data_IF_097796565107
#
_entry.id   IF_097796565107
#
_cell.length_a   1.000
_cell.length_b   1.000
_cell.length_c   1.000
_cell.angle_alpha   90.00
_cell.angle_beta   90.00
_cell.angle_gamma   90.00
#
_symmetry.space_group_name_H-M   'P 1'
#
loop_
_entity.id
_entity.type
_entity.pdbx_description
1 polymer ?
#
# COMPACT_ATOMS: atom_id res chain seq x y z
N UNK A 1 3.65 6.56 -14.16
CA UNK A 1 4.68 5.94 -12.15
C UNK A 1 4.80 6.98 -11.18
N UNK A 2 5.38 8.11 -12.18
CA UNK A 2 5.99 9.21 -10.82
C UNK A 2 4.51 10.01 -10.22
N UNK A 3 3.42 9.80 -10.79
CA UNK A 3 2.09 10.67 -10.19
C UNK A 3 1.92 9.92 -9.18
N UNK A 4 2.08 8.17 -9.00
CA UNK A 4 1.52 7.29 -8.36
C UNK A 4 2.86 7.19 -7.20
N UNK A 5 4.14 7.44 -7.10
CA UNK A 5 5.07 7.39 -6.50
C UNK A 5 4.70 8.29 -5.55
N UNK A 6 4.15 9.81 -6.01
CA UNK A 6 4.25 10.79 -5.44
C UNK A 6 2.76 10.80 -4.92
N UNK A 7 1.39 10.00 -5.48
CA UNK A 7 0.74 9.81 -4.03
C UNK A 7 0.71 8.74 -2.90
N UNK A 8 1.76 7.63 -3.73
CA UNK A 8 2.28 7.27 -2.11
C UNK A 8 3.23 7.73 -1.12
N UNK A 9 3.94 8.37 -1.36
CA UNK A 9 4.89 9.16 -0.59
C UNK A 9 3.84 10.07 0.44
N UNK A 10 3.29 11.01 -0.09
CA UNK A 10 2.06 12.16 0.53
C UNK A 10 1.46 11.25 1.27
N UNK A 11 0.44 10.36 1.14
CA UNK A 11 -0.35 9.83 1.82
C UNK A 11 0.94 8.51 3.23
N UNK A 12 2.05 8.30 3.02
CA UNK A 12 2.53 7.83 3.82
C UNK A 12 3.55 9.29 5.06
N UNK A 13 2.86 10.28 4.66
CA UNK A 13 3.21 11.65 5.44
C UNK A 13 2.08 12.03 6.01
N UNK A 14 1.03 11.44 5.54
CA UNK A 14 -0.13 12.28 6.36
C UNK A 14 -0.85 13.06 5.38
N UNK A 15 -0.63 13.20 3.96
CA UNK A 15 -1.36 14.15 3.02
C UNK A 15 -1.60 13.21 1.71
N UNK A 16 -2.84 13.11 1.61
CA UNK A 16 -3.36 11.78 0.62
C UNK A 16 -4.87 12.65 -0.47
N UNK A 17 -4.52 14.06 -0.36
CA UNK A 17 -5.59 14.56 -1.40
C UNK A 17 -5.84 14.38 -2.61
N UNK A 18 -4.88 14.38 -3.14
CA UNK A 18 -4.82 13.37 -4.40
C UNK A 18 -5.43 12.07 -4.47
N UNK A 19 -5.35 11.10 -3.70
CA UNK A 19 -5.92 9.52 -3.32
C UNK A 19 -7.69 9.99 -3.44
N UNK A 20 -7.70 11.17 -2.42
CA UNK A 20 -9.29 11.63 -1.76
C UNK A 20 -10.21 12.05 -3.15
N UNK A 21 -9.68 12.62 -4.01
CA UNK A 21 -9.98 13.35 -5.22
C UNK A 21 -10.17 11.73 -6.39
N UNK A 22 -10.08 10.66 -6.16
CA UNK A 22 -10.73 9.54 -6.73
C UNK A 22 -10.85 8.02 -5.91
N UNK A 23 -10.92 8.52 -4.83
CA UNK A 23 -11.10 7.31 -3.99
C UNK A 23 -12.59 7.50 -3.36
N UNK A 24 -13.83 6.39 -3.91
CA UNK A 24 -15.19 7.22 -2.85
C UNK A 24 -15.15 6.32 -1.98
N UNK A 25 -14.01 5.83 -1.11
CA UNK A 25 -14.12 5.25 0.34
C UNK A 25 -13.65 5.99 1.63
N UNK A 26 -13.05 7.31 0.55
CA UNK A 26 -11.81 7.96 1.44
C UNK A 26 -12.89 9.87 1.37
N UNK A 27 -13.38 10.26 2.78
CA UNK A 27 -13.76 11.89 2.96
C UNK A 27 -12.33 12.37 3.33
N UNK A 28 -12.71 13.77 2.24
CA UNK A 28 -11.67 14.78 2.53
C UNK A 28 -11.61 15.22 4.17
N UNK A 29 -10.05 15.16 4.77
CA UNK A 29 -9.61 14.97 6.25
C UNK A 29 -9.70 13.41 6.72
N UNK A 30 -9.79 12.26 6.07
CA UNK A 30 -9.91 11.43 7.34
C UNK A 30 -8.55 10.70 6.68
N UNK A 31 -7.24 10.19 7.38
CA UNK A 31 -6.25 9.97 7.79
C UNK A 31 -6.69 8.35 6.52
N UNK A 32 -5.45 8.88 5.86
CA UNK A 32 -5.46 7.37 5.14
C UNK A 32 -4.40 5.71 5.73
N UNK A 33 -3.79 6.66 6.68
CA UNK A 33 -3.03 5.54 7.03
C UNK A 33 -4.28 4.56 8.32
N UNK A 34 -4.96 5.18 9.08
CA UNK A 34 -6.19 4.96 9.30
C UNK A 34 -7.00 3.99 8.87
N UNK A 35 -7.46 4.43 7.75
CA UNK A 35 -8.19 3.86 6.81
C UNK A 35 -7.28 2.47 6.40
N UNK A 36 -6.41 2.38 6.30
CA UNK A 36 -5.08 1.55 5.64
C UNK A 36 -5.55 0.47 6.58
N UNK A 37 -5.22 0.66 7.78
CA UNK A 37 -5.49 -0.16 9.06
C UNK A 37 -6.74 -1.01 9.41
N UNK A 38 -7.82 -0.52 8.19
CA UNK A 38 -8.93 -1.06 9.17
C UNK A 38 -9.36 -2.18 7.86
N UNK A 39 -10.56 -2.65 8.89
CA UNK A 39 -11.36 -3.88 7.83
C UNK A 39 -12.16 -3.18 6.68
N UNK A 40 -12.70 -2.18 6.73
CA UNK A 40 -13.15 -1.57 5.71
C UNK A 40 -12.42 -0.93 4.90
N UNK A 41 -11.25 -1.31 4.30
CA UNK A 41 -10.51 -1.03 3.80
C UNK A 41 -10.60 -1.59 2.21
N UNK A 42 -11.11 -0.94 1.29
CA UNK A 42 -10.83 -1.00 -0.36
C UNK A 42 -10.13 -1.33 -1.35
N UNK A 43 -9.48 -2.05 -1.18
CA UNK A 43 -8.62 -1.97 -2.69
C UNK A 43 -9.15 -2.13 -4.00
N UNK A 44 -10.26 -2.37 -4.48
CA UNK A 44 -10.88 -2.10 -5.79
C UNK A 44 -11.26 -0.32 -5.65
N UNK A 45 -11.23 0.21 -4.64
CA UNK A 45 -11.50 1.94 -4.88
C UNK A 45 -10.04 2.65 -4.79
N UNK A 46 -9.20 1.49 -3.82
CA UNK A 46 -8.08 2.26 -4.45
C UNK A 46 -7.33 2.18 -5.44
N UNK A 47 -7.55 0.93 -6.05
CA UNK A 47 -7.21 0.04 -7.38
C UNK A 47 -8.00 1.44 -8.83
N UNK A 48 -9.01 2.13 -8.66
CA UNK A 48 -9.85 2.58 -9.37
C UNK A 48 -9.19 4.56 -8.98
N UNK A 49 -8.66 4.82 -7.71
CA UNK A 49 -8.42 5.85 -7.62
C UNK A 49 -6.76 6.15 -8.06
N UNK A 50 -5.62 4.65 -8.42
CA UNK A 50 -4.58 4.93 -8.44
C UNK A 50 -4.11 4.21 -10.42
N UNK A 51 -5.20 4.12 -10.54
CA UNK A 51 -5.70 4.04 -12.02
C UNK A 51 -5.01 2.53 -13.04
N UNK A 52 -5.52 1.37 -11.75
CA UNK A 52 -4.93 -0.16 -12.12
C UNK A 52 -3.46 0.16 -11.34
N UNK A 53 -3.28 0.71 -10.52
CA UNK A 53 -2.08 0.39 -9.93
C UNK A 53 -2.06 0.10 -8.08
N UNK A 54 -2.63 -0.67 -8.31
CA UNK A 54 -2.74 -1.26 -6.83
C UNK A 54 -2.11 -1.57 -6.34
N UNK A 55 -1.20 -2.56 -6.25
CA UNK A 55 -0.23 -3.10 -5.62
C UNK A 55 1.17 -2.25 -5.80
N UNK A 56 1.30 -1.93 -6.89
CA UNK A 56 2.66 -0.80 -6.88
C UNK A 56 2.11 0.46 -6.10
N UNK A 57 1.36 1.09 -5.76
CA UNK A 57 0.66 1.87 -4.91
C UNK A 57 1.39 1.54 -3.47
N UNK A 58 0.50 0.26 -3.25
CA UNK A 58 0.80 -0.39 -1.72
C UNK A 58 1.94 -0.37 -1.72
N UNK A 59 2.59 -1.05 -2.10
CA UNK A 59 4.25 -1.32 -1.89
C UNK A 59 4.90 -0.03 -2.04
N UNK A 60 4.48 0.74 -2.55
CA UNK A 60 5.03 2.25 -2.49
C UNK A 60 5.00 3.00 -0.92
N UNK A 61 3.91 2.80 -0.96
CA UNK A 61 2.97 3.10 0.50
C UNK A 61 3.82 2.58 1.71
N UNK A 62 3.90 1.24 1.56
CA UNK A 62 4.82 1.00 3.27
C UNK A 62 6.05 1.12 2.77
N UNK A 63 6.74 1.45 1.34
CA UNK A 63 8.30 1.36 1.50
C UNK A 63 8.63 2.44 2.44
N UNK A 64 7.71 3.60 1.80
CA UNK A 64 7.63 5.16 2.72
C UNK A 64 7.33 5.35 4.10
N UNK A 65 6.34 4.81 4.61
CA UNK A 65 5.65 4.33 5.79
C UNK A 65 6.30 3.77 6.34
N UNK A 66 7.05 2.74 6.28
CA UNK A 66 8.11 2.23 7.29
C UNK A 66 9.38 2.31 7.30
N UNK A 67 9.57 3.69 6.45
CA UNK A 67 11.06 4.26 6.13
C UNK A 67 12.20 2.88 5.89
N UNK A 68 11.86 2.08 4.59
CA UNK A 68 12.46 0.60 4.30
C UNK A 68 14.05 1.29 3.92
N UNK A 69 14.11 2.66 3.26
CA UNK A 69 15.54 3.03 3.12
C UNK A 69 16.31 3.01 4.12
N UNK A 70 15.94 3.23 5.12
CA UNK A 70 16.49 3.61 6.52
C UNK A 70 16.78 2.56 7.37
N UNK A 71 15.53 1.39 7.47
CA UNK A 71 15.44 0.85 8.55
C UNK A 71 16.48 -0.94 7.72
N UNK A 72 16.28 -0.93 6.41
CA UNK A 72 16.72 -2.33 5.39
C UNK A 72 18.17 -2.24 5.39
N UNK A 73 19.03 -2.58 5.44
CA UNK A 73 20.31 -2.52 5.18
C UNK A 73 20.52 -2.93 3.80
N UNK A 74 21.26 -1.98 2.59
CA UNK A 74 21.71 -1.82 1.70
C UNK A 74 20.21 -1.75 0.67
N UNK A 75 19.16 -1.18 1.35
CA UNK A 75 18.10 -1.00 0.64
C UNK A 75 18.17 -0.20 -1.00
N UNK A 76 18.18 -0.91 -1.70
CA UNK A 76 18.19 -0.30 -3.39
C UNK A 76 16.60 -0.01 -3.63
N UNK A 77 15.96 1.55 -3.31
CA UNK A 77 14.98 2.27 -3.64
C UNK A 77 14.58 2.14 -5.18
N UNK A 78 15.82 2.40 -5.90
CA UNK A 78 15.58 2.22 -7.71
C UNK A 78 15.12 0.82 -7.80
N UNK A 79 15.80 -0.07 -6.99
CA UNK A 79 15.51 -1.80 -7.54
C UNK A 79 14.50 -2.07 -7.20
N UNK A 80 13.73 -1.68 -5.79
CA UNK A 80 12.64 -1.99 -5.46
C UNK A 80 11.61 -1.63 -6.13
N UNK A 81 11.57 -0.31 -6.42
CA UNK A 81 10.65 -0.10 -7.62
C UNK A 81 10.61 -0.82 -8.77
N UNK A 82 11.29 -0.63 -9.32
CA UNK A 82 11.01 -1.58 -10.71
C UNK A 82 10.84 -3.00 -10.24
N UNK A 83 11.39 -3.34 -9.32
CA UNK A 83 10.63 -4.69 -8.82
C UNK A 83 9.08 -4.41 -8.68
N UNK A 84 9.08 -3.56 -7.96
CA UNK A 84 7.22 -3.35 -7.74
C UNK A 84 6.61 -3.43 -9.02
N UNK A 85 7.40 -2.58 -9.83
CA UNK A 85 6.61 -2.03 -10.89
C UNK A 85 6.12 -3.70 -11.96
N UNK A 86 7.30 -4.27 -12.27
CA UNK A 86 6.96 -5.48 -12.68
C UNK A 86 6.26 -6.46 -12.20
N UNK A 87 6.46 -6.74 -10.68
CA UNK A 87 5.83 -7.47 -10.21
C UNK A 87 4.17 -7.07 -9.98
N UNK A 88 3.51 -6.16 -10.14
CA UNK A 88 1.92 -5.93 -10.70
C UNK A 88 2.04 -5.87 -11.57
N UNK A 89 2.91 -5.93 -13.46
CA UNK A 89 2.47 -6.20 -14.61
C UNK A 89 2.17 -7.79 -14.77
N UNK A 90 3.28 -8.65 -13.89
CA UNK A 90 2.95 -9.99 -14.16
C UNK A 90 1.72 -10.53 -13.50
N UNK A 91 0.59 -10.01 -12.88
CA UNK A 91 -0.67 -10.44 -12.59
C UNK A 91 -1.13 -10.20 -13.98
N UNK A 92 -2.31 -11.57 -14.36
CA UNK A 92 -2.77 -12.08 -15.33
C UNK A 92 -3.77 -11.18 -14.81
N UNK A 93 -4.92 -11.18 -16.13
CA UNK A 93 -6.51 -10.49 -16.06
C UNK A 93 -6.73 -12.15 -15.85
N UNK A 94 -7.11 -12.25 -13.82
CA UNK A 94 -8.07 -13.29 -13.40
C UNK A 94 -8.94 -12.95 -12.49
N UNK A 95 -9.87 -12.90 -12.76
CA UNK A 95 -11.19 -12.68 -11.81
C UNK A 95 -11.07 -12.27 -10.24
N UNK A 96 -9.99 -13.13 -9.50
CA UNK A 96 -9.51 -13.15 -8.46
C UNK A 96 -8.25 -13.13 -8.15
N UNK A 97 -7.06 -13.82 -8.56
CA UNK A 97 -5.62 -14.04 -8.31
C UNK A 97 -5.34 -12.87 -9.07
N UNK A 98 -5.70 -11.46 -9.72
CA UNK A 98 -5.04 -10.24 -10.05
C UNK A 98 -4.39 -9.22 -8.72
N UNK A 99 -3.58 -8.45 -9.51
CA UNK A 99 -2.80 -7.60 -8.34
C UNK A 99 -3.61 -6.69 -7.59
N UNK A 100 -5.25 -6.48 -7.24
CA UNK A 100 -5.72 -5.89 -6.39
C UNK A 100 -5.70 -7.15 -5.56
N UNK A 101 -6.07 -8.13 -6.11
CA UNK A 101 -6.40 -8.89 -4.62
C UNK A 101 -4.52 -8.93 -4.01
N UNK A 102 -3.74 -8.96 -4.98
CA UNK A 102 -2.45 -9.14 -3.92
C UNK A 102 -2.04 -7.85 -3.63
N UNK A 103 -2.62 -6.55 -3.65
CA UNK A 103 -2.27 -5.39 -3.02
C UNK A 103 -3.45 -5.42 -1.85
N UNK A 104 -4.73 -6.20 -1.52
CA UNK A 104 -4.88 -6.26 -0.61
C UNK A 104 -4.76 -7.16 0.76
N UNK A 105 -4.41 -8.97 0.34
CA UNK A 105 -3.56 -9.20 1.02
C UNK A 105 -2.20 -8.92 1.75
N UNK A 106 -1.62 -7.94 0.51
CA UNK A 106 -0.38 -6.93 1.76
C UNK A 106 -0.89 -5.86 2.48
N UNK A 107 -1.75 -5.26 2.40
CA UNK A 107 -2.84 -4.47 3.36
C UNK A 107 -2.99 -4.98 4.50
N UNK A 108 -3.80 -6.16 4.44
CA UNK A 108 -4.22 -7.36 5.15
C UNK A 108 -3.08 -7.53 6.38
N UNK A 109 -1.95 -8.39 5.86
CA UNK A 109 -0.75 -8.45 6.57
C UNK A 109 -0.13 -7.32 7.31
N UNK A 110 0.13 -6.12 6.62
CA UNK A 110 0.21 -4.89 7.65
C UNK A 110 -1.30 -4.80 8.42
N UNK A 111 -1.94 -4.80 8.32
CA UNK A 111 -3.00 -4.61 9.16
C UNK A 111 -3.23 -5.66 10.68
N UNK A 112 -3.07 -6.77 10.06
CA UNK A 112 -2.72 -7.88 11.15
C UNK A 112 -1.91 -7.39 11.99
N UNK A 113 -0.41 -7.31 11.30
CA UNK A 113 0.69 -7.49 11.88
C UNK A 113 0.75 -5.93 13.28
N UNK A 114 0.29 -4.93 13.02
CA UNK A 114 0.21 -3.84 13.36
C UNK A 114 -1.15 -3.28 14.56
N UNK A 115 -2.23 -4.04 14.69
CA UNK A 115 -3.36 -3.57 14.83
C UNK A 115 -4.00 -5.29 15.55
N UNK A 116 -3.62 -6.04 15.50
CA UNK A 116 -4.19 -7.60 15.95
C UNK A 116 -3.55 -8.39 16.66
N UNK A 117 -2.65 -7.96 16.99
CA UNK A 117 -1.86 -8.48 18.62
C UNK A 117 -0.93 -9.63 17.98
N UNK A 118 -0.96 -9.49 16.70
CA UNK A 118 0.04 -11.06 15.93
C UNK A 118 1.01 -10.96 16.61
N UNK A 119 1.96 -9.42 16.37
CA UNK A 119 3.05 -9.64 16.87
C UNK A 119 3.54 -10.16 18.40
N UNK A 120 2.60 -9.49 19.49
CA UNK A 120 2.29 -11.04 20.88
C UNK A 120 1.90 -12.15 20.88
N UNK A 121 1.46 -12.52 19.87
CA UNK A 121 0.71 -14.09 20.06
C UNK A 121 2.03 -15.04 19.65
N UNK A 122 2.87 -13.90 18.24
CA UNK A 122 3.30 -14.96 17.39
C UNK A 122 5.07 -14.70 18.13
N UNK A 123 5.37 -13.42 19.54
CA UNK A 123 6.19 -13.76 20.01
C UNK A 123 7.34 -13.03 18.93
N UNK A 124 6.87 -12.13 18.24
CA UNK A 124 7.65 -11.18 17.48
C UNK A 124 8.57 -10.54 17.71
N UNK A 125 9.78 -9.94 17.70
CA UNK A 125 10.89 -9.45 18.46
C UNK A 125 10.23 -7.61 17.45
N UNK A 126 10.21 -6.37 18.00
CA UNK A 126 10.59 -5.34 17.67
C UNK A 126 11.74 -5.07 16.90
#
# INVERSE_FOLDING_TARGET
MKRIEKIARDCASGYYNDLVANCEDLEEGANFEEYFQTNAYNAYSIDKAVNGNALYFTLMFLTNKLDWKNTIPKFEDRSFRNLAYKLQLCYRKNPYHNQIHAADVVQNLYFMLNKQDVKQVCQMSQ
#
